data_IF_730674269078
#
_entry.id   IF_730674269078
#
_cell.length_a   1.000
_cell.length_b   1.000
_cell.length_c   1.000
_cell.angle_alpha   90.00
_cell.angle_beta   90.00
_cell.angle_gamma   90.00
#
_symmetry.space_group_name_H-M   'P 1'
#
loop_
_entity.id
_entity.type
_entity.pdbx_description
1 polymer ?
#
# COMPACT_ATOMS: atom_id res chain seq x y z
N UNK A 1 0.21 18.14 -17.65
CA UNK A 1 0.20 17.16 -17.70
C UNK A 1 -0.78 16.26 -16.88
N UNK A 2 -1.69 15.74 -17.28
CA UNK A 2 -2.64 15.30 -16.93
C UNK A 2 -2.74 14.27 -15.99
N UNK A 3 -2.51 14.05 -14.68
CA UNK A 3 -2.02 13.01 -14.00
C UNK A 3 -3.16 11.88 -14.33
N UNK A 4 -2.71 10.55 -14.64
CA UNK A 4 -3.43 9.44 -15.01
C UNK A 4 -3.86 8.85 -13.92
N UNK A 5 -4.98 8.47 -13.91
CA UNK A 5 -5.75 8.12 -12.12
C UNK A 5 -5.44 6.34 -12.97
N UNK A 6 -4.49 6.05 -12.09
CA UNK A 6 -4.08 4.71 -12.14
C UNK A 6 -5.50 4.42 -11.63
N UNK A 7 -6.22 3.06 -11.76
CA UNK A 7 -6.99 2.46 -11.53
C UNK A 7 -7.05 1.20 -10.76
N UNK A 8 -7.47 1.19 -9.33
CA UNK A 8 -7.27 -0.04 -8.47
C UNK A 8 -8.60 -1.02 -9.16
N UNK A 9 -8.46 -2.79 -9.08
CA UNK A 9 -7.16 -3.10 -8.94
C UNK A 9 -6.55 -3.61 -10.32
N UNK A 10 -5.35 -3.42 -9.90
CA UNK A 10 -4.42 -3.97 -11.14
C UNK A 10 -3.68 -5.72 -10.67
N UNK A 11 -2.78 -5.99 -12.09
CA UNK A 11 -2.38 -7.26 -11.71
C UNK A 11 -1.28 -7.37 -10.96
N UNK A 12 -1.39 -8.95 -10.48
CA UNK A 12 0.21 -8.84 -9.21
C UNK A 12 1.71 -8.27 -10.40
N UNK A 13 1.31 -8.56 -11.34
CA UNK A 13 2.78 -8.49 -12.12
C UNK A 13 2.82 -6.69 -12.48
N UNK A 14 1.71 -5.93 -12.87
CA UNK A 14 2.19 -4.48 -12.70
C UNK A 14 2.46 -3.97 -11.20
N UNK A 15 2.13 -4.83 -10.13
CA UNK A 15 2.55 -4.34 -8.82
C UNK A 15 4.08 -4.14 -8.41
N UNK A 16 4.26 -5.57 -8.70
CA UNK A 16 5.73 -6.16 -8.94
C UNK A 16 6.49 -4.85 -9.84
N UNK A 17 6.04 -5.08 -10.95
CA UNK A 17 6.70 -3.74 -12.06
C UNK A 17 6.89 -2.33 -11.44
N UNK A 18 5.90 -1.80 -10.50
CA UNK A 18 5.79 -0.72 -9.44
C UNK A 18 6.56 -0.41 -8.94
N UNK A 19 7.34 -1.68 -7.84
CA UNK A 19 8.09 -2.18 -6.94
C UNK A 19 9.36 -1.89 -7.37
N UNK A 20 9.51 -2.56 -8.74
CA UNK A 20 10.65 -2.97 -9.37
C UNK A 20 11.32 -1.76 -9.95
N UNK A 21 10.05 -0.48 -10.46
CA UNK A 21 11.11 0.83 -10.67
C UNK A 21 11.38 1.29 -9.61
N UNK A 22 11.75 1.20 -8.46
CA UNK A 22 12.57 1.81 -7.33
C UNK A 22 12.29 3.07 -6.87
N UNK A 23 13.53 3.99 -6.66
CA UNK A 23 13.41 5.55 -6.31
C UNK A 23 12.15 5.56 -4.81
N UNK A 24 11.66 6.59 -5.33
CA UNK A 24 10.85 7.14 -4.43
C UNK A 24 9.94 6.48 -4.11
N UNK A 25 8.91 5.30 -4.65
CA UNK A 25 7.87 4.59 -5.04
C UNK A 25 7.17 5.40 -5.25
N UNK A 26 6.66 6.50 -6.12
CA UNK A 26 5.98 7.72 -6.65
C UNK A 26 5.38 7.21 -6.99
N UNK A 27 4.73 5.95 -7.92
CA UNK A 27 4.10 5.86 -8.81
C UNK A 27 3.56 4.87 -7.91
N UNK A 28 4.04 3.64 -7.22
CA UNK A 28 3.46 2.62 -6.28
C UNK A 28 2.68 3.26 -4.98
N UNK A 29 3.02 4.40 -4.44
CA UNK A 29 1.93 5.39 -3.54
C UNK A 29 1.18 6.21 -4.48
N UNK A 30 1.13 6.13 -5.25
CA UNK A 30 -0.34 6.68 -5.75
C UNK A 30 -1.44 5.72 -5.99
N UNK A 31 -0.23 4.41 -6.81
CA UNK A 31 -1.43 3.50 -6.56
C UNK A 31 -1.87 3.54 -5.74
N UNK A 32 -1.48 2.83 -4.39
CA UNK A 32 -2.23 2.59 -3.09
C UNK A 32 -2.49 3.80 -2.32
N UNK A 33 -2.44 4.98 -2.95
CA UNK A 33 -3.41 6.15 -2.33
C UNK A 33 -5.18 5.61 -2.68
N UNK A 34 -4.66 5.23 -3.76
CA UNK A 34 -6.39 5.34 -4.74
C UNK A 34 -6.59 3.96 -3.67
N UNK A 35 -6.25 2.74 -3.52
CA UNK A 35 -6.53 2.00 -2.48
C UNK A 35 -6.96 2.27 -1.49
N UNK A 36 -6.24 2.88 -0.57
CA UNK A 36 -6.39 3.33 1.17
C UNK A 36 -7.49 4.48 1.07
N UNK A 37 -7.91 5.08 -0.01
CA UNK A 37 -9.10 5.72 0.11
C UNK A 37 -10.37 4.64 0.49
N UNK A 38 -10.38 3.74 -0.44
CA UNK A 38 -11.17 2.52 -0.15
C UNK A 38 -11.46 1.92 0.83
N UNK A 39 -10.07 1.63 1.67
CA UNK A 39 -10.20 1.20 3.19
C UNK A 39 -10.76 1.99 3.80
N UNK A 40 -10.24 3.21 4.29
CA UNK A 40 -10.48 4.09 5.18
C UNK A 40 -11.87 4.49 5.19
N UNK A 41 -12.45 4.41 3.34
CA UNK A 41 -13.96 4.75 4.14
C UNK A 41 -14.88 3.57 4.15
N UNK A 42 -14.56 1.99 4.27
CA UNK A 42 -15.10 1.43 5.13
C UNK A 42 -15.07 1.27 6.43
N UNK A 43 -13.49 1.52 6.69
CA UNK A 43 -12.85 1.30 8.22
C UNK A 43 -13.66 2.82 9.12
N UNK A 44 -14.72 3.56 9.17
CA UNK A 44 -15.45 4.34 9.74
C UNK A 44 -13.74 5.19 10.61
N UNK A 45 -13.18 5.45 10.05
CA UNK A 45 -12.01 6.27 9.99
C UNK A 45 -11.71 7.55 9.90
N UNK A 46 -11.96 8.88 11.08
CA UNK A 46 -12.07 10.40 10.74
C UNK A 46 -11.12 10.65 9.66
N UNK A 47 -10.96 11.56 9.06
CA UNK A 47 -10.45 12.16 7.87
C UNK A 47 -8.97 12.56 8.77
N UNK A 48 -8.81 13.08 9.39
CA UNK A 48 -7.46 13.56 10.26
C UNK A 48 -6.61 12.18 10.69
N UNK A 49 -7.02 11.12 11.30
CA UNK A 49 -6.29 10.17 11.35
C UNK A 49 -5.77 9.32 10.17
N UNK A 50 -6.75 9.08 9.62
CA UNK A 50 -6.66 8.86 7.85
C UNK A 50 -5.26 8.92 6.69
N UNK A 51 -5.32 10.66 7.65
CA UNK A 51 -4.00 10.70 6.32
C UNK A 51 -2.41 10.47 7.36
N UNK A 52 -2.88 10.54 8.73
CA UNK A 52 -1.31 10.53 9.28
C UNK A 52 -1.32 8.62 9.58
N UNK A 53 -2.63 7.92 9.58
CA UNK A 53 -2.10 6.85 8.85
C UNK A 53 -1.66 6.76 7.18
N UNK A 54 -1.97 7.20 6.68
CA UNK A 54 -1.35 7.10 5.15
C UNK A 54 -0.08 7.53 5.38
N UNK A 55 0.70 8.70 5.81
CA UNK A 55 1.53 9.26 5.88
C UNK A 55 2.84 7.98 6.47
N UNK A 56 2.30 7.28 7.49
CA UNK A 56 2.56 6.47 8.34
C UNK A 56 3.34 5.28 7.69
N UNK A 57 2.12 4.91 6.90
CA UNK A 57 2.39 3.80 5.97
C UNK A 57 3.13 4.11 4.94
N UNK A 58 3.33 5.40 4.31
CA UNK A 58 4.08 5.83 3.46
C UNK A 58 5.74 5.83 3.37
N UNK A 59 5.45 6.58 4.65
CA UNK A 59 6.85 6.27 5.45
C UNK A 59 7.67 5.13 5.60
N UNK A 60 6.61 4.14 6.15
CA UNK A 60 7.21 2.77 6.32
C UNK A 60 7.44 1.83 4.67
N UNK A 61 6.65 2.65 3.32
CA UNK A 61 6.65 1.69 2.35
C UNK A 61 8.30 0.79 1.80
N UNK A 62 9.30 1.62 1.88
CA UNK A 62 10.50 0.76 1.64
C UNK A 62 10.78 -0.18 2.51
N UNK A 63 10.16 -0.39 4.34
CA UNK A 63 10.19 -1.60 4.79
C UNK A 63 9.20 -2.89 4.74
N UNK A 64 8.34 -2.24 4.23
CA UNK A 64 7.22 -3.06 3.78
C UNK A 64 7.25 -3.79 2.63
N UNK A 65 8.09 -3.12 1.62
CA UNK A 65 8.20 -3.79 0.10
C UNK A 65 9.70 -4.75 0.67
N UNK A 66 10.72 -4.46 1.86
CA UNK A 66 11.39 -5.07 1.56
C UNK A 66 11.24 -6.38 2.44
N UNK A 67 10.48 -6.59 3.55
CA UNK A 67 9.82 -7.73 3.61
C UNK A 67 8.78 -8.43 2.77
N UNK A 68 8.22 -8.18 1.87
CA UNK A 68 7.89 -8.37 0.77
C UNK A 68 8.44 -8.95 0.11
N UNK A 69 9.13 -8.75 -0.44
CA UNK A 69 10.88 -9.05 -1.68
C UNK A 69 11.09 -10.59 -1.09
N UNK A 70 11.70 -10.01 0.65
CA UNK A 70 12.95 -10.84 0.93
C UNK A 70 12.05 -11.92 1.54
N UNK A 71 10.28 -11.92 2.31
CA UNK A 71 9.69 -13.11 2.34
C UNK A 71 9.12 -13.74 1.19
N UNK A 72 9.39 -14.04 0.44
CA UNK A 72 9.39 -14.72 -0.70
C UNK A 72 7.82 -14.10 -1.66
N UNK A 73 7.20 -13.33 -1.00
CA UNK A 73 5.72 -12.59 -1.44
C UNK A 73 5.89 -12.60 -2.72
N UNK A 74 7.19 -11.90 -4.03
CA UNK A 74 6.96 -12.06 -5.12
C UNK A 74 6.58 -13.52 -5.86
N UNK A 75 6.76 -14.34 -4.69
CA UNK A 75 6.33 -15.94 -5.24
C UNK A 75 5.27 -16.46 -4.98
N UNK A 76 4.51 -15.61 -4.17
CA UNK A 76 3.27 -15.95 -3.55
C UNK A 76 2.07 -15.91 -4.98
N UNK A 77 0.95 -16.46 -4.40
CA UNK A 77 -0.33 -16.26 -5.32
C UNK A 77 -1.23 -15.10 -4.70
N UNK A 78 -0.13 -14.08 -4.44
CA UNK A 78 -1.16 -12.81 -4.12
C UNK A 78 -0.29 -11.58 -4.40
N UNK A 79 -0.80 -10.42 -4.67
CA UNK A 79 -0.66 -9.48 -5.02
C UNK A 79 0.07 -8.61 -3.44
N UNK A 80 0.96 -7.59 -3.75
CA UNK A 80 1.64 -6.36 -3.32
C UNK A 80 0.26 -5.62 -2.46
N UNK A 81 -0.24 -5.48 -2.88
CA UNK A 81 -1.93 -4.72 -2.18
C UNK A 81 -2.35 -5.65 -1.27
N UNK A 82 -2.77 -6.96 -1.31
CA UNK A 82 -3.50 -7.53 -0.40
C UNK A 82 -2.55 -8.27 0.89
N UNK A 83 -0.77 -8.32 0.57
CA UNK A 83 0.29 -8.18 1.84
C UNK A 83 0.11 -7.02 2.12
N UNK A 84 0.20 -5.53 1.70
CA UNK A 84 -0.35 -4.54 2.58
C UNK A 84 -1.33 -4.37 2.72
N UNK A 85 -2.27 -4.61 2.48
CA UNK A 85 -3.51 -5.26 3.43
C UNK A 85 -3.20 -5.50 4.76
N UNK A 86 -2.94 -6.73 4.99
CA UNK A 86 -2.43 -7.61 5.99
C UNK A 86 -1.82 -6.83 6.90
N UNK A 87 -0.57 -5.31 6.41
CA UNK A 87 0.16 -5.13 6.73
C UNK A 87 -0.52 -3.94 8.03
N UNK A 88 -1.70 -3.10 7.13
CA UNK A 88 -2.07 -1.97 8.06
C UNK A 88 -2.39 -2.56 8.69
N UNK A 89 -4.19 -3.86 8.73
CA UNK A 89 -4.88 -4.43 9.53
C UNK A 89 -4.05 -4.42 11.07
N UNK A 90 -3.09 -5.11 10.79
CA UNK A 90 -1.86 -5.37 11.52
C UNK A 90 -1.01 -3.54 13.06
N UNK A 91 -1.13 -3.07 11.70
CA UNK A 91 -0.70 -1.35 12.96
C UNK A 91 -1.80 -0.74 13.02
N UNK A 92 -3.01 -0.95 13.10
CA UNK A 92 -4.42 -0.87 12.99
C UNK A 92 -4.42 -1.40 14.81
N UNK A 93 -4.21 -2.67 14.52
CA UNK A 93 -4.46 -3.40 15.71
C UNK A 93 -3.38 -2.94 16.72
N UNK A 94 -2.48 -2.72 16.57
CA UNK A 94 -1.23 -2.18 17.39
C UNK A 94 -1.45 -0.94 18.45
N UNK A 95 -2.30 0.19 17.49
CA UNK A 95 -2.36 1.21 17.98
C UNK A 95 -3.75 1.09 18.46
N UNK A 96 -4.54 0.53 18.42
CA UNK A 96 -5.85 0.29 19.59
C UNK A 96 -5.70 -0.01 20.54
N UNK A 97 -4.52 -0.95 21.01
CA UNK A 97 -3.71 -1.64 22.44
C UNK A 97 -2.44 -0.69 22.80
#
# INVERSE_FOLDING_TARGET
>A
MDKEVIQFPQSKDYELALILEGGDYLNLKNYLSNYLKIVFSETNTNKPDSEVIRDNLFNKLPVIIERFMSGGGPNKDYKFSSYFSWYISQELERLDN
#
